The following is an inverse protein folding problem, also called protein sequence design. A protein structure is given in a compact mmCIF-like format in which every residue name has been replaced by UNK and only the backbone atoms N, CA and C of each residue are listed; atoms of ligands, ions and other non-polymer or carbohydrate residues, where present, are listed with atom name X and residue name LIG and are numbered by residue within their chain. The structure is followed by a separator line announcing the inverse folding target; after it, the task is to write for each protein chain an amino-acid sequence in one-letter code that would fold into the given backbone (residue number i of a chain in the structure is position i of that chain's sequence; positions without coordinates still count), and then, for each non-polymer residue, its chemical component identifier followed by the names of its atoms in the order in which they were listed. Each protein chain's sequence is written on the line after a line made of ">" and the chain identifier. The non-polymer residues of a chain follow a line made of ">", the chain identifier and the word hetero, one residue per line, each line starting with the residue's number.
data_IF_152151832155
#
_entry.id   IF_152151832155
#
_cell.length_a   1.000
_cell.length_b   1.000
_cell.length_c   1.000
_cell.angle_alpha   90.00
_cell.angle_beta   90.00
_cell.angle_gamma   90.00
#
_symmetry.space_group_name_H-M   'P 1'
#
loop_
_entity.id
_entity.type
_entity.pdbx_description
1 polymer ?
#
# COMPACT_ATOMS: atom_id res chain seq x y z
N UNK A 1 7.53 -43.42 7.61
CA UNK A 1 7.70 -42.85 6.38
C UNK A 1 9.10 -41.98 6.25
N UNK A 2 9.92 -41.92 5.40
CA UNK A 2 11.11 -41.44 4.91
C UNK A 2 11.19 -40.06 5.22
N UNK A 3 12.11 -39.34 5.69
CA UNK A 3 11.77 -37.56 6.04
C UNK A 3 11.69 -37.05 4.28
N UNK A 4 12.16 -37.69 3.34
CA UNK A 4 11.81 -37.06 1.85
C UNK A 4 10.43 -37.18 1.71
N UNK A 5 9.51 -38.53 1.92
CA UNK A 5 8.26 -38.81 1.88
C UNK A 5 7.06 -37.52 2.26
N UNK A 6 8.02 -36.79 3.71
CA UNK A 6 6.97 -35.66 4.20
C UNK A 6 7.41 -34.25 3.35
N UNK A 7 8.32 -34.32 3.09
CA UNK A 7 9.01 -33.36 2.35
C UNK A 7 7.88 -32.83 0.87
N UNK A 8 8.00 -34.24 0.55
CA UNK A 8 7.03 -34.10 -1.32
C UNK A 8 5.52 -34.20 -0.70
N UNK A 9 5.15 -34.51 0.36
CA UNK A 9 3.59 -34.11 0.76
C UNK A 9 3.33 -32.86 1.05
N UNK A 10 4.14 -32.15 1.99
CA UNK A 10 4.17 -30.98 2.15
C UNK A 10 4.24 -29.61 0.70
N UNK A 11 4.97 -30.13 -0.17
CA UNK A 11 4.94 -29.08 -1.35
C UNK A 11 3.37 -29.73 -2.42
N UNK A 12 3.20 -31.20 -2.18
CA UNK A 12 1.77 -31.26 -2.89
C UNK A 12 0.70 -31.01 -2.46
N UNK A 13 0.81 -30.85 -0.76
CA UNK A 13 -0.56 -30.08 -0.08
C UNK A 13 -0.41 -28.33 -0.47
N UNK A 14 0.47 -27.75 -1.19
CA UNK A 14 0.61 -26.19 -0.95
C UNK A 14 1.11 -26.35 -2.25
N UNK A 15 0.70 -27.41 -3.30
CA UNK A 15 1.44 -26.84 -4.57
C UNK A 15 0.29 -25.72 -5.76
N UNK A 16 -0.50 -24.90 -5.54
CA UNK A 16 -1.38 -24.40 -5.55
C UNK A 16 -0.82 -23.22 -5.38
N UNK A 17 -0.27 -22.52 -4.19
CA UNK A 17 0.65 -21.32 -3.65
C UNK A 17 1.87 -21.45 -4.10
N UNK A 18 2.44 -22.57 -4.19
CA UNK A 18 4.09 -22.60 -5.08
C UNK A 18 3.78 -22.15 -6.37
N UNK A 19 2.56 -22.14 -7.20
CA UNK A 19 2.42 -22.55 -8.68
C UNK A 19 1.65 -21.09 -8.96
N UNK A 20 0.95 -20.38 -8.42
CA UNK A 20 0.12 -18.97 -8.67
C UNK A 20 1.02 -17.50 -7.79
N UNK A 21 1.25 -18.21 -6.39
CA UNK A 21 1.49 -16.68 -5.67
C UNK A 21 3.39 -16.20 -6.27
N UNK A 22 3.87 -16.96 -6.56
CA UNK A 22 5.77 -16.53 -7.68
C UNK A 22 5.04 -15.64 -8.47
N UNK A 23 4.13 -15.85 -9.36
CA UNK A 23 3.58 -14.71 -10.32
C UNK A 23 3.55 -13.58 -10.22
N UNK A 24 2.24 -13.99 -9.12
CA UNK A 24 1.60 -12.56 -8.56
C UNK A 24 3.05 -11.67 -7.24
N UNK A 25 3.77 -12.37 -7.06
CA UNK A 25 4.83 -11.66 -6.40
C UNK A 25 5.58 -10.99 -7.41
N UNK A 26 6.30 -11.93 -8.35
CA UNK A 26 7.25 -11.34 -9.27
C UNK A 26 6.35 -9.81 -9.71
N UNK A 27 5.24 -10.03 -10.30
CA UNK A 27 4.49 -8.66 -11.30
C UNK A 27 4.35 -7.90 -9.66
N UNK A 28 4.09 -8.11 -8.54
CA UNK A 28 4.08 -7.09 -7.78
C UNK A 28 5.45 -6.24 -7.45
N UNK A 29 6.50 -7.30 -7.46
CA UNK A 29 7.97 -6.85 -7.32
C UNK A 29 8.20 -6.17 -8.40
N UNK A 30 8.10 -6.26 -9.68
CA UNK A 30 8.41 -5.43 -10.92
C UNK A 30 7.62 -4.00 -10.90
N UNK A 31 6.32 -4.06 -10.72
CA UNK A 31 5.58 -2.68 -10.72
C UNK A 31 5.80 -1.79 -9.50
N UNK A 32 6.51 -2.38 -8.08
CA UNK A 32 7.29 -2.20 -7.11
C UNK A 32 8.53 -1.38 -7.35
N UNK A 33 9.37 -1.85 -8.59
CA UNK A 33 10.71 -1.31 -8.58
C UNK A 33 10.45 -0.63 -9.39
N UNK A 34 9.24 -0.39 -10.87
CA UNK A 34 9.02 1.23 -11.47
C UNK A 34 8.69 1.92 -10.07
N UNK A 35 8.03 1.85 -9.30
CA UNK A 35 7.38 3.18 -8.39
C UNK A 35 8.86 3.51 -7.72
N UNK A 36 9.75 2.71 -7.49
CA UNK A 36 11.23 2.51 -6.48
C UNK A 36 12.01 3.84 -7.56
N UNK A 37 12.23 3.64 -8.94
CA UNK A 37 12.65 4.20 -9.93
C UNK A 37 12.15 5.78 -9.96
N UNK A 38 10.91 5.49 -9.38
CA UNK A 38 9.71 6.79 -9.59
C UNK A 38 10.26 8.09 -8.39
N UNK A 39 10.40 7.21 -7.24
CA UNK A 39 10.52 7.49 -5.99
C UNK A 39 12.22 8.21 -5.99
N UNK A 40 12.99 7.95 -7.03
CA UNK A 40 14.56 7.71 -7.01
C UNK A 40 14.72 9.02 -7.72
N UNK A 41 13.72 9.49 -8.82
CA UNK A 41 13.94 10.17 -9.34
C UNK A 41 13.43 11.63 -8.90
N UNK A 42 12.49 11.47 -7.86
CA UNK A 42 11.94 13.03 -7.19
C UNK A 42 12.69 13.00 -5.91
N UNK A 43 14.01 12.29 -5.76
CA UNK A 43 14.96 12.78 -4.63
C UNK A 43 15.27 14.67 -4.74
N UNK A 44 15.49 15.16 -5.78
CA UNK A 44 15.69 17.02 -5.64
C UNK A 44 14.24 17.31 -5.15
N UNK A 45 12.96 16.49 -5.80
CA UNK A 45 11.47 17.37 -4.94
C UNK A 45 11.89 17.09 -3.68
N UNK A 46 12.26 15.75 -3.28
CA UNK A 46 12.37 15.92 -1.66
C UNK A 46 12.64 16.39 -0.78
N UNK A 47 13.92 17.24 -1.61
CA UNK A 47 14.76 18.17 -0.77
C UNK A 47 14.46 19.53 -0.69
N UNK A 48 13.78 19.70 -1.83
CA UNK A 48 12.95 20.76 -1.78
C UNK A 48 11.63 21.27 -1.25
N UNK A 49 11.06 20.11 -1.11
CA UNK A 49 9.58 19.94 0.14
C UNK A 49 9.98 19.06 1.31
N UNK A 50 10.74 19.36 2.31
CA UNK A 50 10.77 18.86 3.10
C UNK A 50 9.73 17.66 4.14
N UNK A 51 9.27 16.85 4.44
CA UNK A 51 8.00 15.70 4.89
C UNK A 51 7.20 15.38 3.46
N UNK A 52 8.11 15.65 2.33
CA UNK A 52 7.29 14.78 1.40
C UNK A 52 7.11 13.55 1.38
N UNK A 53 8.35 12.87 2.18
CA UNK A 53 8.40 11.11 2.24
C UNK A 53 7.41 11.00 3.08
N UNK A 54 7.06 11.30 4.42
CA UNK A 54 5.43 11.61 5.09
C UNK A 54 4.44 11.03 4.66
N UNK A 55 4.36 11.77 3.65
CA UNK A 55 3.05 11.26 2.78
C UNK A 55 3.50 9.82 1.41
N UNK A 56 4.21 9.86 1.24
CA UNK A 56 4.45 9.08 0.19
C UNK A 56 3.83 7.17 0.56
N UNK A 57 3.95 6.48 1.29
CA UNK A 57 3.49 5.31 1.87
C UNK A 57 2.41 5.54 2.38
N UNK A 58 1.35 6.44 3.13
CA UNK A 58 0.55 6.68 3.36
C UNK A 58 -0.58 6.14 2.14
N UNK A 59 -0.13 7.61 0.63
CA UNK A 59 -0.65 7.75 -0.61
C UNK A 59 -0.73 6.17 -1.05
N UNK A 60 0.06 5.52 -1.01
CA UNK A 60 0.13 4.14 -1.87
C UNK A 60 -0.84 3.15 -1.23
N UNK A 61 -0.75 3.13 0.16
CA UNK A 61 -1.24 2.37 0.98
C UNK A 61 -2.77 2.37 1.21
N UNK A 62 -3.15 3.76 1.10
CA UNK A 62 -4.49 3.95 1.09
C UNK A 62 -5.68 3.87 -0.53
N UNK A 63 -4.23 3.84 -1.67
CA UNK A 63 -4.79 3.46 -2.81
C UNK A 63 -4.82 2.13 -2.83
N UNK A 64 -4.11 1.15 -2.47
CA UNK A 64 -4.40 -0.15 -2.52
C UNK A 64 -5.23 -0.85 -2.10
N UNK A 65 -5.94 0.10 -0.38
CA UNK A 65 -6.78 -0.75 0.35
C UNK A 65 -8.46 -0.12 0.07
N UNK A 66 -8.34 0.99 -0.67
CA UNK A 66 -9.48 2.01 -0.96
C UNK A 66 -10.40 1.02 -2.54
N UNK A 67 -9.11 0.90 -3.60
CA UNK A 67 -9.62 -0.40 -4.63
C UNK A 67 -9.01 -1.41 -4.89
N UNK A 68 -8.58 -2.36 -4.01
CA UNK A 68 -8.39 -3.66 -3.65
C UNK A 68 -10.08 -3.99 -3.39
N UNK A 69 -10.46 -2.95 -1.73
CA UNK A 69 -11.50 -3.65 -1.39
C UNK A 69 -12.82 -3.12 -2.36
N UNK A 70 -13.01 -2.44 -3.19
CA UNK A 70 -13.51 -2.00 -4.17
C UNK A 70 -13.80 -3.19 -4.67
N UNK A 71 -13.16 -4.01 -5.55
CA UNK A 71 -13.07 -4.98 -6.69
C UNK A 71 -13.49 -6.23 -5.23
N UNK A 72 -13.03 -6.66 -4.20
CA UNK A 72 -13.30 -7.92 -3.61
C UNK A 72 -14.68 -7.96 -3.50
N UNK A 73 -15.48 -6.29 -3.39
CA UNK A 73 -17.05 -6.30 -3.16
C UNK A 73 -17.30 -6.47 -4.38
N UNK A 74 -17.04 -6.03 -5.86
CA UNK A 74 -17.59 -6.84 -6.86
C UNK A 74 -17.46 -7.90 -7.02
N UNK A 75 -16.49 -8.44 -6.92
CA UNK A 75 -15.93 -10.12 -6.70
C UNK A 75 -17.32 -10.96 -5.57
N UNK A 76 -17.59 -10.26 -4.98
CA UNK A 76 -18.46 -10.94 -4.18
C UNK A 76 -19.89 -10.79 -4.64
N UNK A 77 -20.12 -9.77 -5.42
CA UNK A 77 -21.44 -9.47 -5.85
C UNK A 77 -21.59 -9.89 -7.20
N UNK A 78 -20.42 -10.44 -7.84
CA UNK A 78 -20.47 -11.38 -9.46
C UNK A 78 -20.64 -12.82 -8.47
N UNK A 79 -20.11 -13.01 -7.52
CA UNK A 79 -20.60 -14.80 -6.84
C UNK A 79 -21.82 -14.61 -6.72
N UNK A 80 -22.55 -13.63 -5.84
CA UNK A 80 -23.96 -13.54 -5.82
C UNK A 80 -24.89 -13.35 -7.02
N UNK A 81 -25.11 -12.80 -7.94
CA UNK A 81 -25.10 -12.71 -9.29
C UNK A 81 -26.12 -11.38 -9.26
N UNK A 82 -25.68 -10.65 -8.30
CA UNK A 82 -26.17 -8.80 -8.55
C UNK A 82 -25.49 -8.39 -8.98
N UNK A 83 -24.30 -8.80 -9.83
CA UNK A 83 -23.14 -8.11 -10.64
C UNK A 83 -23.67 -7.45 -11.68
N UNK A 84 -23.74 -6.29 -11.89
CA UNK A 84 -24.58 -5.87 -13.57
C UNK A 84 -23.01 -4.96 -14.23
N UNK A 85 -22.91 -5.35 -15.21
CA UNK A 85 -21.49 -4.43 -16.08
C UNK A 85 -22.02 -3.04 -16.59
N UNK A 86 -23.20 -2.67 -15.30
CA UNK A 86 -23.43 -1.25 -16.02
C UNK A 86 -23.30 0.07 -15.20
N UNK A 87 -22.70 1.16 -15.44
CA UNK A 87 -22.50 2.62 -14.95
C UNK A 87 -23.54 2.85 -14.83
N UNK A 88 -24.73 2.78 -14.60
CA UNK A 88 -26.61 3.34 -14.45
C UNK A 88 -26.32 3.91 -12.92
N UNK A 89 -27.10 5.08 -12.53
CA UNK A 89 -26.88 5.39 -11.66
C UNK A 89 -27.70 4.34 -10.37
N UNK A 90 -27.23 3.76 -9.72
CA UNK A 90 -28.12 2.86 -8.76
C UNK A 90 -27.32 1.31 -9.10
N UNK A 91 -26.61 1.48 -9.79
CA UNK A 91 -26.11 -0.15 -9.72
C UNK A 91 -25.35 -0.10 -8.81
N UNK A 92 -24.83 -1.43 -8.72
CA UNK A 92 -23.71 -1.72 -7.64
C UNK A 92 -22.47 -1.54 -8.08
N UNK A 93 -22.14 -1.20 -9.62
CA UNK A 93 -20.86 -0.82 -9.93
C UNK A 93 -20.61 0.62 -9.82
N UNK A 94 -21.66 1.43 -10.08
CA UNK A 94 -21.66 2.86 -9.86
C UNK A 94 -21.70 3.28 -8.46
N UNK A 95 -22.23 2.38 -7.41
CA UNK A 95 -22.31 3.21 -5.63
C UNK A 95 -21.29 2.79 -5.46
N UNK A 96 -20.43 1.56 -5.89
CA UNK A 96 -19.22 1.04 -5.37
C UNK A 96 -18.37 2.07 -5.57
N UNK A 97 -18.29 2.46 -7.32
CA UNK A 97 -17.15 3.08 -8.04
C UNK A 97 -17.63 4.57 -7.20
N UNK A 98 -18.87 4.96 -7.14
CA UNK A 98 -19.13 6.64 -6.33
C UNK A 98 -18.14 6.68 -4.91
N UNK A 99 -18.37 5.51 -4.26
CA UNK A 99 -17.62 5.15 -2.51
C UNK A 99 -16.25 5.78 -2.72
N UNK A 100 -15.64 4.68 -3.66
CA UNK A 100 -14.36 4.88 -3.46
C UNK A 100 -13.91 6.25 -3.91
N UNK A 101 -14.68 6.94 -4.65
CA UNK A 101 -13.85 8.29 -5.33
C UNK A 101 -14.61 9.14 -3.89
N UNK A 102 -15.59 9.33 -3.50
CA UNK A 102 -15.69 9.80 -1.93
C UNK A 102 -14.50 9.53 -0.98
N UNK A 103 -14.02 8.06 -0.63
CA UNK A 103 -13.18 7.47 0.44
C UNK A 103 -11.32 8.52 -0.32
N UNK A 104 -11.66 8.34 -1.87
CA UNK A 104 -10.00 9.19 -1.74
C UNK A 104 -10.13 10.44 -1.66
N UNK A 105 -11.21 10.93 -1.93
CA UNK A 105 -11.13 12.72 -1.59
C UNK A 105 -10.93 12.86 -0.23
N UNK A 106 -12.10 12.55 0.67
CA UNK A 106 -12.33 12.77 1.75
C UNK A 106 -10.93 11.95 3.10
N UNK A 107 -9.86 10.81 2.36
CA UNK A 107 -8.75 10.52 2.75
C UNK A 107 -7.63 11.12 2.24
N UNK A 108 -7.57 11.62 1.45
CA UNK A 108 -6.60 12.17 0.88
C UNK A 108 -6.62 13.93 2.01
N UNK A 109 -7.42 14.25 2.40
CA UNK A 109 -7.71 15.69 2.95
C UNK A 109 -7.19 15.14 4.31
N UNK A 110 -7.15 13.57 4.90
CA UNK A 110 -7.04 13.57 6.25
C UNK A 110 -5.67 12.94 5.69
N UNK A 111 -4.98 12.49 4.81
CA UNK A 111 -3.41 12.38 4.54
C UNK A 111 -2.98 13.48 5.07
N UNK A 112 -3.61 14.74 4.27
CA UNK A 112 -2.49 15.78 4.41
C UNK A 112 -2.48 16.37 5.74
N UNK A 113 -3.18 16.35 6.87
CA UNK A 113 -3.57 16.42 7.67
C UNK A 113 -2.76 15.81 9.07
N UNK A 114 -3.01 14.35 8.62
CA UNK A 114 -2.31 13.52 9.50
C UNK A 114 -0.49 13.73 9.30
N UNK A 115 -0.19 13.73 7.82
CA UNK A 115 1.16 14.31 7.61
C UNK A 115 1.80 15.50 8.13
N UNK A 116 1.05 16.83 8.23
CA UNK A 116 1.27 17.62 9.02
C UNK A 116 1.28 17.58 10.76
N UNK A 117 0.75 16.83 10.76
CA UNK A 117 0.52 16.75 12.75
C UNK A 117 1.82 15.76 12.95
N UNK A 118 1.98 14.44 11.98
CA UNK A 118 3.15 14.04 12.60
C UNK A 118 4.73 14.81 12.42
N UNK A 119 4.57 15.44 10.99
CA UNK A 119 5.95 16.20 10.84
C UNK A 119 6.53 17.25 12.11
N UNK A 120 5.25 18.05 12.61
CA UNK A 120 4.87 18.70 13.39
C UNK A 120 5.81 18.29 14.71
N UNK A 121 4.94 16.86 15.19
CA UNK A 121 5.22 16.32 16.70
C UNK A 121 6.43 15.59 16.28
N UNK A 122 6.91 14.66 15.38
CA UNK A 122 8.01 13.92 15.61
C UNK A 122 8.96 14.20 14.51
N UNK A 123 8.75 15.46 13.88
CA UNK A 123 9.62 15.69 12.84
C UNK A 123 11.31 16.48 13.55
N UNK A 124 12.46 16.32 12.76
CA UNK A 124 13.92 17.09 13.17
C UNK A 124 13.19 18.20 13.62
N UNK A 125 13.56 19.03 13.80
CA UNK A 125 13.56 20.08 14.98
C UNK A 125 14.27 21.09 13.87
N UNK A 126 13.70 22.37 13.78
CA UNK A 126 14.44 23.66 13.20
C UNK A 126 13.70 22.93 11.58
N UNK A 127 13.64 22.04 10.81
CA UNK A 127 13.19 21.83 9.70
C UNK A 127 11.79 22.88 8.93
N UNK A 128 11.91 23.33 8.12
CA UNK A 128 10.84 24.31 7.36
C UNK A 128 10.07 23.28 6.78
N UNK A 129 9.28 22.15 7.02
CA UNK A 129 8.24 21.72 6.71
C UNK A 129 7.20 22.12 5.66
N UNK A 130 6.69 21.52 4.66
CA UNK A 130 5.89 22.11 4.16
C UNK A 130 4.18 22.44 4.99
N UNK A 131 3.71 23.51 4.37
CA UNK A 131 3.16 24.06 4.83
C UNK A 131 1.50 22.80 5.09
N UNK A 132 0.19 23.24 6.01
CA UNK A 132 -0.77 22.24 5.87
C UNK A 132 -1.50 22.07 4.91
N UNK A 133 -1.48 23.61 3.93
CA UNK A 133 -2.12 23.71 2.71
C UNK A 133 -1.33 23.11 1.75
N UNK A 134 0.11 23.06 1.75
CA UNK A 134 0.94 22.10 1.10
C UNK A 134 0.97 21.07 0.98
N UNK A 135 0.75 19.86 2.03
CA UNK A 135 0.10 18.41 2.49
C UNK A 135 -1.01 18.54 1.45
N UNK A 136 -2.14 19.12 2.27
CA UNK A 136 -3.52 18.96 1.76
C UNK A 136 -3.76 19.02 0.20
N UNK A 137 -3.11 19.64 -0.26
CA UNK A 137 -3.18 19.58 -2.02
C UNK A 137 -2.13 18.88 -2.67
N UNK A 138 -0.83 18.70 -1.98
CA UNK A 138 -0.43 17.12 -3.00
C UNK A 138 -1.08 16.22 -2.96
N UNK A 139 -1.99 15.74 -1.88
CA UNK A 139 -2.09 14.70 -0.88
C UNK A 139 -3.39 14.72 -1.90
N UNK A 140 -4.55 15.52 -2.16
CA UNK A 140 -5.63 15.55 -2.83
C UNK A 140 -5.52 15.56 -4.43
N UNK A 141 -4.50 16.44 -4.69
CA UNK A 141 -4.35 15.97 -6.48
C UNK A 141 -3.82 15.00 -6.85
N UNK A 142 -2.73 14.63 -6.04
CA UNK A 142 -2.10 13.71 -6.33
C UNK A 142 -2.94 11.99 -6.26
N UNK A 143 -3.83 12.21 -4.84
CA UNK A 143 -4.99 11.38 -4.54
C UNK A 143 -5.70 11.05 -5.89
N UNK A 144 -6.72 12.77 -6.19
CA UNK A 144 -7.59 12.20 -7.54
C UNK A 144 -6.93 11.36 -8.45
N UNK A 145 -5.54 12.44 -9.14
CA UNK A 145 -5.23 11.29 -10.37
C UNK A 145 -4.93 10.15 -10.61
N UNK A 146 -4.12 9.61 -9.56
CA UNK A 146 -4.19 8.39 -8.98
C UNK A 146 -5.52 7.51 -8.50
N UNK A 147 -6.20 8.06 -8.30
CA UNK A 147 -7.45 7.31 -7.91
C UNK A 147 -8.56 7.44 -9.10
N UNK A 148 -8.96 8.45 -10.00
CA UNK A 148 -9.42 8.05 -11.32
C UNK A 148 -8.64 7.74 -12.18
N UNK A 149 -7.65 7.30 -11.92
CA UNK A 149 -7.09 6.10 -13.40
C UNK A 149 -7.35 5.18 -12.43
N UNK A 150 -7.02 4.45 -11.33
CA UNK A 150 -7.01 3.17 -10.95
C UNK A 150 -8.53 2.67 -10.76
N UNK A 151 -9.25 4.00 -10.76
CA UNK A 151 -10.99 3.34 -11.35
C UNK A 151 -11.29 2.96 -12.47
N UNK A 152 -10.36 3.70 -13.12
CA UNK A 152 -10.66 3.32 -14.34
C UNK A 152 -9.90 1.74 -15.01
N UNK A 153 -8.69 1.51 -13.96
CA UNK A 153 -8.39 0.02 -14.17
C UNK A 153 -9.60 -1.12 -13.26
N UNK A 154 -9.76 -0.79 -12.05
CA UNK A 154 -10.68 -1.54 -11.36
C UNK A 154 -11.75 -1.90 -11.99
N UNK A 155 -12.52 -0.98 -12.91
CA UNK A 155 -13.58 -1.01 -13.56
C UNK A 155 -13.32 -2.18 -14.58
N UNK A 156 -12.04 -2.18 -15.30
CA UNK A 156 -11.72 -2.63 -16.25
C UNK A 156 -11.83 -4.13 -15.90
N UNK A 157 -10.73 -4.17 -15.30
CA UNK A 157 -10.49 -5.63 -14.13
C UNK A 157 -11.85 -6.07 -14.21
N UNK A 158 -12.65 -5.63 -13.34
CA UNK A 158 -14.16 -6.18 -13.05
C UNK A 158 -14.98 -6.90 -14.23
N UNK A 159 -14.82 -5.45 -15.36
CA UNK A 159 -15.97 -5.95 -16.12
C UNK A 159 -15.34 -6.99 -17.45
N UNK A 160 -13.91 -7.06 -16.63
CA UNK A 160 -13.04 -8.30 -17.42
C UNK A 160 -13.57 -9.59 -17.35
N UNK A 161 -13.52 -9.41 -16.06
CA UNK A 161 -13.28 -11.10 -14.87
C UNK A 161 -14.83 -11.39 -15.18
N UNK A 162 -16.15 -10.95 -14.57
CA UNK A 162 -17.12 -10.97 -15.04
C UNK A 162 -17.84 -11.43 -16.91
N UNK A 163 -16.80 -10.59 -17.73
CA UNK A 163 -17.20 -11.58 -19.37
C UNK A 163 -16.23 -12.83 -19.55
N UNK A 164 -15.00 -12.65 -18.67
CA UNK A 164 -14.05 -13.88 -18.70
C UNK A 164 -14.30 -15.19 -17.89
N UNK A 165 -15.13 -14.62 -16.87
CA UNK A 165 -15.52 -15.80 -15.58
C UNK A 165 -13.68 -15.78 -14.83
N UNK A 166 -13.56 -15.10 -14.89
CA UNK A 166 -12.21 -15.02 -13.75
C UNK A 166 -13.03 -14.62 -12.34
N UNK A 167 -11.83 -15.56 -11.38
CA UNK A 167 -12.03 -15.37 -10.23
C UNK A 167 -11.63 -13.98 -9.26
N UNK A 168 -11.98 -12.91 -9.20
CA UNK A 168 -11.51 -11.61 -8.87
C UNK A 168 -11.01 -11.48 -7.70
N UNK A 169 -11.19 -12.00 -6.69
CA UNK A 169 -10.37 -12.06 -5.42
C UNK A 169 -9.33 -12.83 -5.57
N UNK A 170 -9.13 -13.57 -6.33
CA UNK A 170 -7.44 -14.15 -6.41
C UNK A 170 -6.23 -13.64 -7.71
N UNK A 171 -7.33 -12.41 -8.38
CA UNK A 171 -6.29 -11.83 -9.40
C UNK A 171 -6.05 -10.23 -9.43
N UNK A 172 -7.56 -9.87 -9.14
CA UNK A 172 -7.70 -8.42 -9.37
C UNK A 172 -6.78 -7.48 -7.92
N UNK A 173 -6.69 -8.43 -6.69
CA UNK A 173 -5.83 -7.37 -5.48
C UNK A 173 -4.52 -7.22 -5.99
N UNK A 174 -3.75 -8.48 -6.39
CA UNK A 174 -2.37 -7.99 -6.74
C UNK A 174 -2.26 -6.54 -8.04
N UNK A 175 -3.11 -6.97 -8.89
CA UNK A 175 -2.94 -6.15 -10.14
C UNK A 175 -3.30 -4.93 -9.67
N UNK A 176 -4.13 -4.33 -8.66
CA UNK A 176 -4.72 -3.13 -8.17
C UNK A 176 -3.65 -2.57 -7.28
N UNK A 177 -3.76 -3.68 -6.62
CA UNK A 177 -2.03 -2.61 -5.49
C UNK A 177 -0.94 -2.38 -6.32
N UNK A 178 -0.40 -3.20 -6.86
CA UNK A 178 0.53 -2.95 -8.12
C UNK A 178 0.81 -1.73 -9.19
N UNK A 179 -0.82 -1.98 -9.38
CA UNK A 179 -0.78 -0.60 -10.34
C UNK A 179 -1.10 0.28 -9.54
N UNK A 180 -1.23 0.76 -8.30
CA UNK A 180 -1.58 1.61 -7.07
C UNK A 180 -0.42 2.20 -7.43
N UNK A 181 1.03 1.14 -6.92
CA UNK A 181 2.43 1.59 -6.31
C UNK A 181 2.53 2.48 -7.54
N UNK A 182 3.17 1.85 -8.72
CA UNK A 182 3.45 2.67 -10.04
C UNK A 182 2.59 3.70 -10.26
N UNK A 183 1.46 4.07 -10.25
CA UNK A 183 0.71 5.46 -10.68
C UNK A 183 0.79 6.60 -9.35
N UNK A 184 0.86 5.98 -8.30
CA UNK A 184 1.19 6.91 -7.14
C UNK A 184 1.80 7.86 -7.40
N UNK A 185 3.12 7.35 -6.99
CA UNK A 185 4.52 8.13 -6.90
C UNK A 185 4.54 9.28 -8.02
N UNK A 186 4.41 9.14 -9.56
CA UNK A 186 4.18 10.03 -10.61
C UNK A 186 2.84 10.70 -10.18
N UNK A 187 1.89 10.56 -9.63
CA UNK A 187 0.76 11.84 -9.16
C UNK A 187 1.52 12.48 -8.43
N UNK A 188 1.78 11.97 -7.34
CA UNK A 188 2.57 12.61 -6.38
C UNK A 188 3.46 13.75 -6.55
N UNK A 189 4.55 13.23 -7.65
CA UNK A 189 5.64 14.14 -8.30
C UNK A 189 4.83 15.29 -9.57
N UNK A 190 4.11 14.67 -9.59
CA UNK A 190 3.19 16.19 -10.44
C UNK A 190 2.45 16.94 -9.60
N UNK A 191 2.00 16.46 -8.67
CA UNK A 191 0.92 17.53 -7.48
C UNK A 191 2.44 17.94 -6.70
N UNK A 192 3.22 17.79 -6.52
CA UNK A 192 4.57 18.68 -5.97
C UNK A 192 5.03 19.66 -6.99
N UNK A 193 5.30 19.09 -8.02
CA UNK A 193 5.75 19.81 -9.34
C UNK A 193 4.80 20.97 -9.29
N UNK A 194 3.40 21.00 -9.25
CA UNK A 194 2.66 21.85 -8.91
C UNK A 194 2.29 23.37 -8.09
N UNK A 195 2.97 22.37 -6.73
CA UNK A 195 2.56 23.13 -5.54
C UNK A 195 3.73 24.44 -5.80
N UNK A 196 5.19 23.70 -6.25
CA UNK A 196 6.20 24.96 -6.36
C UNK A 196 5.82 25.99 -7.28
N UNK A 197 5.13 25.43 -8.65
CA UNK A 197 4.91 26.63 -9.71
C UNK A 197 3.59 27.56 -8.69
N UNK A 198 3.14 26.87 -8.22
CA UNK A 198 2.11 28.12 -7.36
C UNK A 198 2.86 28.95 -6.22
N UNK A 199 3.32 28.34 -5.98
CA UNK A 199 4.63 29.04 -4.64
C UNK A 199 5.45 30.11 -5.27
N UNK A 200 5.66 29.75 -6.45
CA UNK A 200 6.30 30.99 -7.29
C UNK A 200 5.54 32.01 -7.55
N UNK A 201 4.72 31.61 -7.96
CA UNK A 201 3.47 33.12 -8.02
C UNK A 201 2.57 33.28 -7.54
N UNK A 202 2.45 32.53 -6.21
CA UNK A 202 2.37 33.85 -4.64
C UNK A 202 3.33 34.52 -4.12
N UNK A 203 4.93 34.21 -4.64
CA UNK A 203 5.53 35.49 -4.22
C UNK A 203 5.59 36.73 -5.04
N UNK A 204 4.78 36.64 -6.20
CA UNK A 204 4.42 37.87 -7.27
C UNK A 204 3.28 38.33 -6.70
N UNK A 205 2.12 37.86 -6.34
CA UNK A 205 1.15 38.35 -5.99
C UNK A 205 1.17 38.57 -4.32
N UNK A 206 1.40 40.03 -3.59
CA UNK A 206 1.11 40.30 -2.64
C UNK A 206 -0.27 40.52 -2.10
N UNK A 207 -0.72 39.30 -1.76
CA UNK A 207 -2.02 39.18 -0.86
C UNK A 207 -2.44 39.03 0.07
N UNK A 208 -3.00 38.97 1.22
CA UNK A 208 -3.77 38.84 2.59
C UNK A 208 -3.56 37.24 2.96
N UNK A 209 -4.61 36.64 1.78
CA UNK A 209 -4.29 35.09 2.03
C UNK A 209 -3.51 34.50 0.45
N UNK A 210 -2.83 33.51 0.85
CA UNK A 210 -2.14 32.67 -0.70
C UNK A 210 -3.21 32.10 -1.40
N UNK A 211 -3.10 32.21 -2.52
CA UNK A 211 -3.43 31.09 -3.30
C UNK A 211 -4.21 29.62 -3.04
N UNK A 212 -2.82 29.41 -2.67
CA UNK A 212 -2.88 27.77 -2.46
C UNK A 212 -3.60 27.69 -1.07
N UNK A 213 -3.34 29.06 -0.09
CA UNK A 213 -4.59 28.56 1.38
C UNK A 213 -5.89 28.21 0.52
N UNK A 214 -6.26 29.40 -0.17
CA UNK A 214 -7.44 29.18 -0.52
C UNK A 214 -8.20 27.98 -1.30
N UNK A 215 -7.20 27.64 -2.23
CA UNK A 215 -7.87 26.34 -2.87
C UNK A 215 -7.71 25.24 -2.02
N UNK A 216 -6.52 25.41 -0.82
CA UNK A 216 -7.38 23.97 0.62
C UNK A 216 -8.54 24.15 1.14
N UNK A 217 -8.58 25.46 1.41
CA UNK A 217 -9.89 25.52 1.95
C UNK A 217 -10.69 24.92 1.68
N UNK A 218 -11.14 25.87 -0.11
CA UNK A 218 -11.99 25.18 -1.08
C UNK A 218 -12.36 23.56 -0.88
N UNK A 219 -10.84 23.08 -1.15
CA UNK A 219 -10.92 21.55 -1.14
C UNK A 219 -11.31 21.09 -0.17
N UNK A 220 -10.87 20.97 1.07
CA UNK A 220 -11.53 20.60 2.08
C UNK A 220 -12.89 20.98 2.62
N UNK A 221 -13.54 21.90 2.31
CA UNK A 221 -15.13 22.44 2.33
C UNK A 221 -15.50 20.90 1.07
N UNK A 222 -15.19 21.00 -0.36
CA UNK A 222 -16.03 20.59 -0.92
C UNK A 222 -15.89 18.78 -0.37
N UNK A 223 -14.58 18.45 -0.01
CA UNK A 223 -14.51 16.90 0.66
C UNK A 223 -15.32 16.55 1.89
N UNK A 224 -15.61 17.48 2.85
CA UNK A 224 -16.54 17.64 3.45
C UNK A 224 -18.03 17.67 3.30
N UNK A 225 -18.74 18.20 2.34
CA UNK A 225 -19.85 18.25 1.87
C UNK A 225 -19.81 17.01 1.33
N UNK A 226 -19.13 16.40 0.13
CA UNK A 226 -19.26 15.69 -0.61
C UNK A 226 -19.69 14.13 0.61
N UNK A 227 -18.34 13.82 1.39
CA UNK A 227 -18.51 12.71 2.64
C UNK A 227 -19.81 12.98 3.04
N UNK A 228 -20.29 14.28 4.09
CA UNK A 228 -21.52 14.15 4.45
C UNK A 228 -22.60 13.50 3.71
N UNK A 229 -22.87 14.19 2.66
CA UNK A 229 -23.78 13.99 1.55
C UNK A 229 -23.72 12.28 1.26
N UNK A 230 -22.91 11.67 1.08
CA UNK A 230 -22.59 10.54 0.87
C UNK A 230 -22.77 9.85 2.25
N UNK A 231 -22.70 9.73 3.14
CA UNK A 231 -23.11 9.55 4.72
C UNK A 231 -24.56 9.58 4.98
N UNK A 232 -25.35 10.82 4.76
CA UNK A 232 -26.50 11.36 4.64
C UNK A 232 -27.96 10.64 3.43
N UNK A 233 -27.04 9.69 2.69
CA UNK A 233 -27.84 9.12 1.40
C UNK A 233 -28.96 8.35 1.72
N UNK A 234 -29.74 8.33 1.07
CA UNK A 234 -30.47 7.45 0.96
C UNK A 234 -30.25 5.82 0.79
N UNK A 235 -28.97 5.54 -0.14
CA UNK A 235 -28.77 4.53 -0.98
C UNK A 235 -27.72 3.83 0.64
N UNK A 236 -28.64 2.48 1.02
CA UNK A 236 -28.14 2.13 2.86
C UNK A 236 -26.32 1.19 1.61
N UNK A 237 -26.46 0.84 0.35
CA UNK A 237 -25.20 0.25 0.86
C UNK A 237 -23.98 1.36 0.18
N UNK A 238 -24.11 2.30 -0.47
CA UNK A 238 -23.23 3.58 -0.13
C UNK A 238 -22.49 3.96 1.51
N UNK A 239 -23.26 4.00 2.08
CA UNK A 239 -23.90 4.81 3.42
C UNK A 239 -22.68 3.80 4.16
N UNK A 240 -22.75 2.39 4.26
CA UNK A 240 -22.27 1.07 4.32
C UNK A 240 -20.74 1.11 4.39
N UNK A 241 -20.74 1.10 2.93
CA UNK A 241 -19.55 1.22 2.30
C UNK A 241 -18.48 2.54 3.41
N UNK A 242 -19.54 3.69 2.93
CA UNK A 242 -18.27 5.16 4.12
C UNK A 242 -18.06 4.74 5.38
N UNK A 243 -19.05 4.63 5.84
CA UNK A 243 -19.31 3.80 7.31
C UNK A 243 -18.05 2.61 7.98
N UNK A 244 -18.41 1.73 6.85
CA UNK A 244 -17.07 0.89 7.36
C UNK A 244 -15.80 0.94 7.25
N UNK A 245 -15.50 1.53 5.79
CA UNK A 245 -14.13 1.65 5.21
C UNK A 245 -13.67 2.79 5.98
N UNK A 246 -14.15 4.20 6.52
CA UNK A 246 -13.78 5.54 7.08
C UNK A 246 -12.86 5.06 8.30
N UNK A 247 -13.57 4.42 9.17
CA UNK A 247 -13.07 4.27 10.59
C UNK A 247 -11.40 3.56 10.19
N UNK A 248 -11.63 2.38 9.47
CA UNK A 248 -10.94 1.50 9.45
C UNK A 248 -9.19 2.33 8.53
N UNK A 249 -9.76 2.64 7.39
CA UNK A 249 -8.62 3.14 6.89
C UNK A 249 -8.10 4.61 7.12
N UNK A 250 -9.00 5.72 7.88
CA UNK A 250 -8.48 6.45 9.33
C UNK A 250 -6.94 5.95 9.86
N UNK A 251 -7.63 4.98 10.75
CA UNK A 251 -6.27 3.90 11.38
C UNK A 251 -5.08 3.73 10.66
N UNK A 252 -5.55 3.30 9.09
CA UNK A 252 -4.56 2.87 8.37
C UNK A 252 -3.74 3.88 8.29
N UNK A 253 -4.02 5.05 7.52
CA UNK A 253 -3.64 6.28 7.53
C UNK A 253 -2.77 6.85 8.45
N UNK A 254 -2.78 6.69 9.87
CA UNK A 254 -2.05 6.96 10.88
C UNK A 254 -0.81 5.83 10.67
N UNK A 255 -0.98 4.61 10.84
CA UNK A 255 0.07 3.93 10.83
C UNK A 255 1.15 3.91 9.69
N UNK A 256 0.31 4.30 8.38
CA UNK A 256 1.36 4.23 7.17
C UNK A 256 2.00 5.56 7.24
N UNK A 257 1.71 6.78 7.80
CA UNK A 257 1.89 7.95 7.99
C UNK A 257 3.41 7.56 8.89
N UNK A 258 3.18 7.23 10.23
CA UNK A 258 4.30 6.80 11.26
C UNK A 258 5.39 5.65 9.94
N UNK A 259 5.42 4.82 9.19
CA UNK A 259 5.97 4.75 8.30
C UNK A 259 6.67 5.44 7.33
N UNK A 260 6.12 6.33 7.71
CA UNK A 260 6.40 7.40 6.13
C UNK A 260 7.67 8.69 6.83
N UNK A 261 6.97 9.10 8.18
CA UNK A 261 7.86 9.54 9.15
C UNK A 261 9.26 9.28 9.67
N UNK A 262 9.36 7.66 10.01
CA UNK A 262 10.23 6.82 9.51
C UNK A 262 11.98 7.00 8.63
N UNK A 263 10.72 6.99 7.17
CA UNK A 263 11.38 6.95 6.55
C UNK A 263 12.19 8.72 5.90
N UNK A 264 11.20 9.66 6.04
CA UNK A 264 11.65 11.12 6.34
C UNK A 264 12.60 11.70 7.36
N UNK A 265 12.80 10.86 8.29
CA UNK A 265 13.77 11.02 9.68
C UNK A 265 15.09 10.83 8.66
N UNK A 266 14.97 9.35 8.54
CA UNK A 266 16.72 8.38 7.64
C UNK A 266 16.62 9.02 5.93
N UNK A 267 15.90 10.42 5.47
CA UNK A 267 16.18 10.39 3.99
C UNK A 267 16.82 11.34 3.58
N UNK A 268 17.94 11.64 4.41
CA UNK A 268 19.49 12.25 3.94
C UNK A 268 20.40 11.04 3.75
N UNK A 269 20.29 10.27 4.32
CA UNK A 269 21.04 8.55 4.38
C UNK A 269 20.32 8.05 2.93
N UNK A 270 18.94 7.93 2.98
CA UNK A 270 18.45 7.22 2.09
C UNK A 270 18.75 8.14 0.39
N UNK A 271 19.29 8.70 0.22
CA UNK A 271 19.16 10.29 -0.56
C UNK A 271 20.86 9.81 -0.95
N UNK A 272 21.52 9.64 0.12
CA UNK A 272 23.30 9.02 -0.15
C UNK A 272 23.59 7.99 -1.22
N UNK A 273 21.90 6.94 -1.36
CA UNK A 273 22.45 5.50 -1.35
C UNK A 273 21.04 5.46 -2.65
N UNK A 274 21.04 5.82 -3.77
CA UNK A 274 19.74 6.06 -4.54
C UNK A 274 19.21 4.48 -4.83
N UNK A 275 19.80 3.55 -4.92
CA UNK A 275 20.02 2.24 -4.74
C UNK A 275 18.79 1.66 -3.87
N UNK A 276 18.90 2.85 -2.71
CA UNK A 276 17.59 2.08 -1.52
C UNK A 276 16.46 2.67 -1.74
N UNK A 277 16.86 4.08 -2.16
CA UNK A 277 15.48 4.54 -2.31
C UNK A 277 14.44 3.86 -3.35
N UNK A 278 15.00 3.26 -4.57
CA UNK A 278 14.19 2.33 -5.44
C UNK A 278 14.01 0.45 -4.94
N UNK A 279 14.58 0.39 -3.68
CA UNK A 279 14.97 -0.85 -3.15
C UNK A 279 12.88 -0.82 -2.33
N UNK A 280 12.87 0.44 -1.84
CA UNK A 280 11.75 0.68 -1.09
C UNK A 280 10.53 0.59 -1.19
N UNK A 281 9.90 0.88 -2.82
CA UNK A 281 8.56 0.66 -2.84
C UNK A 281 8.39 -1.25 -2.98
N UNK A 282 9.13 -1.66 -3.78
CA UNK A 282 9.25 -3.35 -4.06
C UNK A 282 9.27 -4.18 -2.90
N UNK A 283 10.32 -3.21 -2.08
CA UNK A 283 10.42 -4.51 -0.69
C UNK A 283 9.03 -4.72 0.16
N UNK A 284 8.37 -3.16 0.22
CA UNK A 284 7.31 -2.82 1.15
C UNK A 284 6.04 -3.78 0.05
N UNK A 285 5.72 -3.48 -0.91
CA UNK A 285 5.05 -4.47 -1.90
C UNK A 285 5.23 -5.89 -1.90
N UNK A 286 6.59 -6.44 -1.42
CA UNK A 286 6.64 -7.71 -1.33
C UNK A 286 5.88 -8.46 0.03
N UNK A 287 6.28 -7.13 1.07
CA UNK A 287 5.83 -7.32 2.26
C UNK A 287 4.78 -7.40 2.68
N UNK A 288 3.74 -6.64 1.90
CA UNK A 288 2.51 -6.82 1.96
C UNK A 288 1.66 -8.01 0.97
N UNK A 289 2.04 -7.71 0.12
CA UNK A 289 1.63 -9.06 -0.82
C UNK A 289 1.54 -10.32 0.02
N UNK A 290 2.67 -10.79 0.78
CA UNK A 290 3.17 -11.80 1.65
C UNK A 290 1.98 -11.71 3.12
N UNK A 291 1.87 -10.87 3.49
CA UNK A 291 0.83 -10.31 4.37
C UNK A 291 -0.53 -10.51 3.87
N UNK A 292 -1.31 -9.45 2.78
CA UNK A 292 -2.01 -10.47 1.78
C UNK A 292 -2.42 -12.11 1.54
N UNK A 293 -1.53 -12.89 1.58
CA UNK A 293 -2.08 -14.17 1.00
C UNK A 293 -1.97 -14.58 2.36
N UNK A 294 -1.25 -14.69 2.69
CA UNK A 294 -1.32 -15.31 4.80
C UNK A 294 -2.54 -14.77 5.39
N UNK A 295 -3.17 -13.60 5.15
CA UNK A 295 -4.05 -13.36 5.58
C UNK A 295 -5.50 -13.99 5.26
N UNK A 296 -5.23 -14.29 3.83
CA UNK A 296 -6.69 -14.53 3.45
C UNK A 296 -6.86 -15.76 3.36
N UNK A 297 -5.36 -16.48 3.55
CA UNK A 297 -5.62 -17.83 3.79
C UNK A 297 -6.27 -18.24 5.34
N UNK A 298 -5.42 -17.85 6.11
CA UNK A 298 -5.86 -17.89 7.78
C UNK A 298 -7.59 -17.56 7.76
N UNK A 299 -8.04 -16.11 7.43
CA UNK A 299 -9.65 -15.75 7.47
C UNK A 299 -10.12 -17.17 6.36
N UNK A 300 -10.05 -17.81 5.37
CA UNK A 300 -10.68 -18.85 4.83
C UNK A 300 -10.74 -19.98 5.63
N UNK A 301 -9.26 -20.46 6.19
CA UNK A 301 -9.32 -21.73 7.24
C UNK A 301 -10.42 -21.22 8.75
N UNK A 302 -10.41 -19.95 8.98
CA UNK A 302 -11.51 -19.71 9.82
C UNK A 302 -12.42 -19.75 9.76
N UNK A 303 -12.85 -19.33 8.80
CA UNK A 303 -14.44 -19.37 8.04
C UNK A 303 -14.64 -20.68 7.75
N UNK A 304 -14.35 -21.61 7.41
CA UNK A 304 -14.41 -22.78 7.03
C UNK A 304 -14.29 -23.77 8.05
N UNK A 305 -13.88 -23.41 9.51
CA UNK A 305 -13.41 -24.40 10.83
C UNK A 305 -12.60 -25.45 10.54
N UNK A 306 -11.69 -25.18 9.68
CA UNK A 306 -10.12 -26.18 9.44
C UNK A 306 -8.75 -25.65 10.29
N UNK A 307 -9.06 -24.44 11.24
CA UNK A 307 -8.39 -23.74 11.97
C UNK A 307 -9.29 -23.44 13.08
N UNK A 308 -8.59 -23.47 14.11
CA UNK A 308 -9.74 -23.02 15.18
C UNK A 308 -9.25 -21.42 15.80
N UNK A 309 -9.63 -20.28 16.60
CA UNK A 309 -9.18 -19.58 17.08
C UNK A 309 -8.61 -20.07 18.19
N UNK A 310 -7.57 -20.43 18.77
CA UNK A 310 -6.32 -20.27 20.05
C UNK A 310 -5.39 -19.54 20.32
N UNK A 311 -5.14 -19.84 21.40
CA UNK A 311 -3.60 -18.62 21.70
C UNK A 311 -2.39 -18.76 20.85
N UNK A 312 -2.21 -20.04 20.24
CA UNK A 312 -0.86 -20.67 19.81
C UNK A 312 -1.29 -21.23 18.39
N UNK A 313 -0.63 -20.98 17.42
CA UNK A 313 -0.35 -21.55 16.22
C UNK A 313 -0.41 -23.33 16.29
N UNK A 314 -1.25 -23.27 15.66
CA UNK A 314 -1.54 -24.90 15.21
C UNK A 314 -0.51 -25.68 14.35
N UNK A 315 -0.18 -27.14 14.04
CA UNK A 315 0.98 -27.17 13.28
C UNK A 315 0.30 -26.70 11.82
N UNK A 316 -1.24 -26.70 11.85
CA UNK A 316 -1.66 -26.28 10.17
C UNK A 316 -0.78 -24.97 9.93
N UNK A 317 -1.16 -23.81 10.45
CA UNK A 317 -1.23 -22.38 11.10
C UNK A 317 0.67 -22.61 10.57
N UNK A 318 1.31 -23.12 11.23
CA UNK A 318 3.30 -23.26 10.98
C UNK A 318 3.36 -23.69 9.90
N UNK A 319 2.75 -24.80 9.59
CA UNK A 319 2.86 -24.94 8.07
C UNK A 319 2.89 -24.12 7.11
N UNK A 320 1.82 -22.89 7.00
CA UNK A 320 2.07 -21.70 6.48
C UNK A 320 2.73 -21.01 6.85
N UNK A 321 3.02 -20.88 7.91
CA UNK A 321 3.97 -19.87 8.05
C UNK A 321 5.29 -19.86 7.29
N UNK A 322 6.01 -22.08 7.27
CA UNK A 322 6.56 -22.31 6.66
C UNK A 322 7.01 -21.83 5.20
N UNK A 323 5.73 -22.06 4.68
CA UNK A 323 5.40 -21.76 3.31
C UNK A 323 5.57 -20.27 3.03
N UNK A 324 5.11 -19.21 3.79
CA UNK A 324 5.44 -17.64 3.85
C UNK A 324 7.03 -17.75 4.19
N UNK A 325 7.94 -18.09 4.86
CA UNK A 325 9.51 -18.35 4.66
C UNK A 325 10.11 -18.71 3.40
N UNK A 326 9.53 -19.38 3.03
CA UNK A 326 10.17 -19.98 2.07
C UNK A 326 9.90 -18.44 0.08
N UNK A 327 8.28 -18.08 0.30
CA UNK A 327 8.35 -17.60 -0.54
C UNK A 327 9.06 -16.28 -0.25
N UNK A 328 9.29 -15.96 0.74
CA UNK A 328 10.38 -14.56 1.41
C UNK A 328 11.47 -15.05 0.77
N UNK A 329 11.82 -15.52 0.83
CA UNK A 329 13.30 -15.75 1.16
C UNK A 329 13.62 -15.36 -0.68
N UNK A 330 12.90 -16.23 -1.84
CA UNK A 330 12.53 -16.45 -3.15
C UNK A 330 12.50 -14.69 -3.32
N UNK A 331 11.50 -14.00 -2.85
CA UNK A 331 10.78 -12.62 -3.54
C UNK A 331 11.85 -11.99 -2.56
N UNK A 332 12.37 -11.62 -2.05
CA UNK A 332 13.40 -10.71 -1.10
C UNK A 332 14.87 -10.31 -2.31
N UNK A 333 15.47 -11.98 -2.15
CA UNK A 333 16.26 -12.47 -2.95
C UNK A 333 16.15 -11.74 -4.72
N UNK A 334 14.68 -12.08 -5.02
CA UNK A 334 14.50 -11.07 -6.65
C UNK A 334 14.04 -10.06 -6.32
N UNK A 335 14.03 -9.24 -4.99
CA UNK A 335 13.72 -8.07 -5.05
C UNK A 335 15.39 -7.00 -5.02
N UNK A 336 16.17 -7.68 -4.33
CA UNK A 336 17.15 -7.27 -4.33
C UNK A 336 18.16 -7.40 -5.65
N UNK A 337 17.41 -8.52 -6.62
CA UNK A 337 18.73 -8.68 -7.77
C UNK A 337 18.50 -8.00 -8.64
N UNK A 338 16.75 -8.05 -8.67
CA UNK A 338 16.07 -6.20 -9.46
C UNK A 338 16.36 -5.37 -9.35
N UNK A 339 16.58 -4.48 -8.09
CA UNK A 339 16.75 -3.50 -7.73
C UNK A 339 18.24 -2.79 -7.94
N UNK A 340 19.32 -4.24 -8.09
CA UNK A 340 20.63 -4.09 -8.51
C UNK A 340 21.04 -3.78 -9.99
N UNK A 341 19.94 -4.60 -10.80
CA UNK A 341 20.20 -4.59 -12.02
C UNK A 341 19.45 -2.94 -12.53
N UNK A 342 18.08 -2.40 -11.99
CA UNK A 342 17.91 -0.96 -11.85
C UNK A 342 18.64 -0.29 -11.62
N UNK A 343 19.72 -0.39 -10.93
CA UNK A 343 20.23 0.79 -10.45
C UNK A 343 21.99 0.40 -10.76
N UNK A 344 22.44 -0.27 -11.41
CA UNK A 344 23.28 -0.76 -12.28
C UNK A 344 23.71 0.14 -13.50
N UNK A 345 23.08 0.73 -13.97
CA UNK A 345 22.71 1.92 -15.32
C UNK A 345 23.37 3.32 -14.59
N UNK A 346 22.94 3.81 -13.65
CA UNK A 346 22.78 4.69 -12.91
C UNK A 346 24.31 5.20 -11.94
N UNK A 347 25.52 3.92 -12.46
CA UNK A 347 26.79 4.57 -11.20
C UNK A 347 26.38 3.68 -10.08
N UNK A 348 27.28 2.91 -9.81
CA UNK A 348 27.70 2.44 -8.29
C UNK A 348 27.76 2.98 -7.37
N UNK A 349 26.74 2.91 -6.07
CA UNK A 349 27.20 3.26 -4.97
C UNK A 349 28.26 2.85 -4.28
N UNK A 350 28.34 1.53 -4.20
CA UNK A 350 29.90 0.82 -3.81
C UNK A 350 30.69 0.02 -4.87
N UNK A 351 32.07 -0.01 -4.36
CA UNK A 351 32.89 -0.24 -5.45
C UNK A 351 33.20 -1.65 -5.38
N UNK A 352 32.63 -1.85 -6.50
CA UNK A 352 32.59 -2.94 -7.68
C UNK A 352 30.89 -3.80 -7.48
N UNK A 353 31.02 -4.14 -8.56
CA UNK A 353 29.68 -4.69 -8.99
C UNK A 353 28.93 -5.94 -7.97
N UNK A 354 30.13 -6.78 -7.44
CA UNK A 354 29.75 -8.24 -6.52
C UNK A 354 29.17 -7.15 -5.60
N UNK A 355 30.01 -6.96 -5.13
CA UNK A 355 29.89 -6.39 -3.38
C UNK A 355 28.75 -5.56 -3.39
N UNK A 356 27.82 -4.36 -4.65
CA UNK A 356 26.87 -4.00 -4.74
C UNK A 356 25.16 -4.78 -4.83
N UNK A 357 25.94 -6.19 -5.81
CA UNK A 357 24.88 -7.12 -5.38
C UNK A 357 24.65 -7.49 -4.45
N UNK A 358 25.81 -7.99 -3.39
CA UNK A 358 25.88 -8.66 -2.43
C UNK A 358 25.05 -7.81 -1.19
N UNK A 359 25.41 -6.48 -1.01
CA UNK A 359 24.63 -6.01 -0.12
C UNK A 359 23.30 -5.25 -0.44
N UNK A 360 22.90 -5.88 -1.61
CA UNK A 360 21.23 -5.23 -2.10
C UNK A 360 20.63 -6.83 -1.87
N UNK A 361 21.27 -7.76 -2.16
CA UNK A 361 20.56 -9.03 -1.83
C UNK A 361 20.25 -9.02 -0.19
N UNK A 362 21.87 -8.64 0.43
CA UNK A 362 21.60 -8.55 2.25
C UNK A 362 20.25 -8.13 2.76
N UNK A 363 20.27 -6.57 2.83
CA UNK A 363 19.78 -5.91 3.07
C UNK A 363 18.49 -6.11 2.91
N UNK A 364 17.74 -6.58 1.40
CA UNK A 364 16.75 -7.23 1.14
C UNK A 364 15.83 -8.63 1.41
N UNK A 365 16.73 -9.16 1.72
CA UNK A 365 16.92 -10.61 2.84
C UNK A 365 16.70 -10.94 4.04
N UNK A 366 17.68 -10.02 4.91
CA UNK A 366 17.59 -9.62 6.41
C UNK A 366 16.59 -8.71 6.80
N UNK A 367 16.24 -8.08 5.80
CA UNK A 367 15.04 -6.76 6.18
C UNK A 367 13.50 -7.53 5.69
N UNK A 368 13.48 -8.63 5.08
CA UNK A 368 12.69 -9.55 4.76
C UNK A 368 12.18 -10.46 5.68
N UNK A 369 12.80 -11.20 6.01
CA UNK A 369 12.73 -12.46 6.73
C UNK A 369 12.56 -11.89 8.06
N UNK A 370 13.29 -10.65 8.34
CA UNK A 370 12.82 -9.71 10.04
C UNK A 370 11.13 -9.35 9.73
N UNK A 371 10.80 -9.13 9.22
CA UNK A 371 9.24 -8.85 8.27
C UNK A 371 8.28 -9.37 8.11
N UNK A 372 8.87 -10.51 7.65
CA UNK A 372 8.40 -12.51 7.49
C UNK A 372 7.67 -12.35 8.82
N UNK A 373 9.35 -12.77 9.89
CA UNK A 373 8.86 -12.72 10.85
C UNK A 373 7.60 -12.37 11.52
N UNK A 374 7.89 -11.02 12.14
CA UNK A 374 6.57 -10.41 12.45
C UNK A 374 5.35 -10.48 11.81
N UNK A 375 4.87 -10.48 10.41
CA UNK A 375 3.82 -10.68 9.73
C UNK A 375 3.57 -11.78 9.93
N UNK A 376 3.94 -12.96 10.32
CA UNK A 376 3.36 -14.34 10.27
C UNK A 376 2.85 -14.19 12.03
N UNK A 377 3.17 -13.81 12.91
CA UNK A 377 2.61 -13.50 14.08
C UNK A 377 1.32 -12.71 14.23
N UNK A 378 1.52 -11.27 13.09
CA UNK A 378 0.91 -10.61 13.46
C UNK A 378 -0.33 -10.44 12.68
N UNK A 379 -0.57 -11.86 11.69
CA UNK A 379 -1.91 -11.63 10.49
C UNK A 379 -2.42 -12.78 11.99
N UNK A 380 -1.95 -14.11 12.05
CA UNK A 380 -2.26 -15.00 12.89
C UNK A 380 -3.78 -14.30 14.57
N UNK A 381 -2.88 -13.07 15.02
CA UNK A 381 -3.55 -13.06 16.05
C UNK A 381 -4.55 -11.76 15.32
N UNK A 382 -5.02 -11.23 14.15
CA UNK A 382 -5.36 -10.13 13.91
C UNK A 382 -6.58 -10.83 12.63
N UNK A 383 -6.38 -12.22 12.38
CA UNK A 383 -7.19 -12.47 11.90
C UNK A 383 -7.92 -13.58 13.18
N UNK A 384 -7.54 -14.19 14.15
CA UNK A 384 -8.35 -14.64 15.03
C UNK A 384 -8.94 -13.21 15.78
N UNK A 385 -8.65 -12.07 16.11
CA UNK A 385 -9.59 -10.71 16.91
C UNK A 385 -10.61 -10.72 15.73
N UNK A 386 -10.10 -10.37 14.08
CA UNK A 386 -11.28 -10.34 13.30
C UNK A 386 -12.39 -11.46 13.38
N UNK A 387 -12.16 -12.74 13.54
CA UNK A 387 -13.05 -13.62 13.45
C UNK A 387 -14.30 -13.67 14.65
N UNK A 388 -13.30 -12.98 16.04
CA UNK A 388 -13.46 -13.48 17.33
C UNK A 388 -14.75 -12.06 17.34
N UNK A 389 -14.90 -10.67 16.79
CA UNK A 389 -15.12 -9.77 16.64
C UNK A 389 -16.25 -9.67 15.25
N UNK A 390 -16.29 -10.72 14.77
CA UNK A 390 -17.38 -10.85 13.25
C UNK A 390 -17.27 -9.53 12.54
N UNK A 391 -15.55 -9.11 12.31
CA UNK A 391 -15.52 -8.10 11.50
C UNK A 391 -15.31 -8.86 9.81
N UNK A 392 -15.13 -7.93 8.83
CA UNK A 392 -14.72 -8.44 7.64
C UNK A 392 -13.78 -8.44 7.16
N UNK A 393 -12.99 -9.27 7.35
CA UNK A 393 -11.42 -9.67 6.79
C UNK A 393 -11.24 -8.80 5.70
N UNK A 394 -11.93 -8.87 4.52
CA UNK A 394 -11.34 -7.77 3.55
C UNK A 394 -11.50 -6.67 3.74
N UNK A 395 -12.17 -6.28 4.50
CA UNK A 395 -12.92 -4.35 5.06
C UNK A 395 -11.64 -3.74 5.93
N UNK A 396 -11.06 -4.99 6.98
CA UNK A 396 -10.78 -4.41 8.36
C UNK A 396 -9.47 -5.27 8.19
N UNK A 397 -9.56 -6.56 7.73
CA UNK A 397 -8.08 -7.42 8.48
C UNK A 397 -6.92 -7.12 7.50
N UNK A 398 -7.45 -7.41 6.01
CA UNK A 398 -5.87 -6.77 5.52
C UNK A 398 -6.04 -5.91 5.04
N UNK A 399 -6.38 -4.52 5.05
CA UNK A 399 -5.92 -3.41 5.09
C UNK A 399 -5.10 -3.08 6.43
N UNK A 400 -5.59 -3.55 8.04
CA UNK A 400 -4.86 -3.41 8.99
C UNK A 400 -3.46 -3.98 9.33
N UNK A 401 -3.42 -5.52 8.47
CA UNK A 401 -2.42 -6.29 8.27
C UNK A 401 -0.88 -5.27 7.55
N UNK A 402 -2.05 -4.99 6.27
CA UNK A 402 -1.09 -4.26 4.96
C UNK A 402 -0.26 -2.85 5.62
N UNK A 403 -1.08 -2.13 6.98
CA UNK A 403 -0.59 -0.84 7.19
C UNK A 403 0.54 -1.18 8.15
N UNK A 404 0.22 -2.23 9.24
CA UNK A 404 1.02 -2.68 10.19
C UNK A 404 2.30 -3.17 9.58
N UNK A 405 2.61 -4.02 8.48
CA UNK A 405 3.30 -4.53 7.64
C UNK A 405 3.88 -2.94 6.99
N UNK A 406 3.88 -1.76 6.60
CA UNK A 406 4.37 -0.94 6.26
C UNK A 406 4.99 -0.56 7.26
N UNK A 407 4.92 -0.52 8.34
CA UNK A 407 5.45 0.23 9.54
C UNK A 407 6.99 -0.62 10.04
N UNK A 408 6.59 -1.89 9.79
CA UNK A 408 7.42 -2.86 10.59
C UNK A 408 8.59 -2.87 9.10
N UNK A 409 7.97 -3.39 7.72
CA UNK A 409 8.31 -3.36 6.47
C UNK A 409 9.60 -1.76 6.92
N UNK A 410 9.45 -1.16 6.78
CA UNK A 410 10.42 0.15 7.40
C UNK A 410 11.42 0.15 7.97
N UNK A 411 10.86 -0.20 9.22
CA UNK A 411 11.87 -0.36 10.22
C UNK A 411 12.91 -1.95 10.39
N UNK A 412 12.39 -2.58 9.76
CA UNK A 412 13.19 -3.78 9.61
C UNK A 412 14.03 -3.51 7.82
N UNK A 413 13.65 -2.81 6.93
CA UNK A 413 14.52 -2.41 5.80
C UNK A 413 15.97 -1.36 6.50
N UNK A 414 15.14 -0.17 7.10
CA UNK A 414 16.54 0.21 7.59
C UNK A 414 17.25 -0.21 8.93
N UNK A 415 17.26 -0.76 9.71
CA UNK A 415 18.05 -1.42 10.38
C UNK A 415 18.51 -2.42 10.09
N UNK A 416 18.25 -3.33 8.85
CA UNK A 416 19.28 -3.80 7.95
C UNK A 416 20.01 -3.69 6.82
N UNK A 417 19.80 -2.18 6.67
CA UNK A 417 20.59 -1.10 6.13
C UNK A 417 21.59 -0.45 7.06
N UNK A 418 21.49 -0.44 8.09
CA UNK A 418 22.35 0.34 9.32
C UNK A 418 23.59 -0.89 9.81
N UNK A 419 22.84 -2.26 9.34
CA UNK A 419 23.95 -3.34 9.91
C UNK A 419 24.98 -3.57 8.91
N UNK A 420 24.50 -3.52 7.83
CA UNK A 420 25.08 -3.50 6.30
C UNK A 420 26.37 -2.78 5.76
N UNK A 421 25.63 -1.69 5.99
CA UNK A 421 26.51 -0.28 5.58
C UNK A 421 26.93 0.32 6.73
#
# INVERSE_FOLDING_TARGET
>A
MSPLSHVSSFFHSFSDVFRQTPFSLLFCSLTGLLAGIGLSLMTDMLQLLPGLMILIPPAIAMRGNIYSALVSRLGTSMHLGLFSPTLKKGSVLHLNAYASLLLTLFLSVVLGFLAKLVAETFGVLGTNYITLSGFILISVIGGLISGFILLGISILVSITGYRRNWDLDNMSSPIITSAGDMITIPSLFFAAVLLLKLKSYNAKIMGLLSPVTLLAILIVFVALICTVKGLNSNNAELRRILFESIPMLFVCGILCTFAGMTLDMELDNLMAIPAILVLIPPFLGACNALGGILSARLSSMLHIGTVIPKQFPDKLVAANFTVIYLLSVAVFSFVGLITYFATAPTGTPFPGALEQLAKMLAIALLGGVLCTTFLNFAAYYIAILSFKFGLDPDNDTIPLITSLTDVVGVLCLLFAMQIIL
#
